data_IF_495930540776
#
_entry.id   IF_495930540776
#
_cell.length_a   1.000
_cell.length_b   1.000
_cell.length_c   1.000
_cell.angle_alpha   90.00
_cell.angle_beta   90.00
_cell.angle_gamma   90.00
#
_symmetry.space_group_name_H-M   'P 1'
#
loop_
_entity.id
_entity.type
_entity.pdbx_description
1 polymer ?
#
# COMPACT_ATOMS: atom_id res chain seq x y z
N UNK A 1 -24.38 23.76 2.10
CA UNK A 1 -24.09 22.20 1.84
C UNK A 1 -22.68 22.21 2.00
N UNK A 2 -22.66 21.68 3.53
CA UNK A 2 -20.99 21.85 3.90
C UNK A 2 -20.01 20.82 3.17
N UNK A 3 -19.20 21.37 2.26
CA UNK A 3 -18.24 20.68 1.21
C UNK A 3 -16.91 19.94 2.33
N UNK A 4 -17.29 20.05 3.34
CA UNK A 4 -16.50 19.37 4.58
C UNK A 4 -16.03 17.89 4.49
N UNK A 5 -16.69 17.08 4.37
CA UNK A 5 -16.91 15.62 3.94
C UNK A 5 -15.88 14.98 2.85
N UNK A 6 -15.54 15.79 1.80
CA UNK A 6 -14.58 15.07 1.04
C UNK A 6 -12.68 15.24 1.23
N UNK A 7 -12.76 14.00 1.94
CA UNK A 7 -11.84 13.65 2.54
C UNK A 7 -10.79 13.90 0.95
N UNK A 8 -11.07 13.44 0.28
CA UNK A 8 -9.94 13.42 -1.30
C UNK A 8 -9.60 14.14 -1.75
N UNK A 9 -9.70 15.60 -1.21
CA UNK A 9 -9.10 16.63 -1.16
C UNK A 9 -8.45 17.17 -0.37
N UNK A 10 -8.27 16.78 1.25
CA UNK A 10 -7.42 17.10 2.04
C UNK A 10 -5.78 16.59 2.59
N UNK A 11 -5.44 16.14 1.22
CA UNK A 11 -3.96 15.25 1.27
C UNK A 11 -3.15 15.60 -0.18
N UNK A 12 -3.72 17.24 -0.64
CA UNK A 12 -2.43 18.68 -1.09
C UNK A 12 -1.44 19.01 -0.71
N UNK A 13 -0.95 17.97 0.23
CA UNK A 13 0.31 18.63 1.21
C UNK A 13 1.21 18.96 0.36
N UNK A 14 1.64 20.60 0.54
CA UNK A 14 3.18 20.82 -0.28
C UNK A 14 4.24 19.70 0.14
N UNK A 15 4.84 19.83 -1.04
CA UNK A 15 5.75 18.67 -1.42
C UNK A 15 7.12 18.67 -0.68
N UNK A 16 7.36 17.95 -0.07
CA UNK A 16 8.39 17.43 0.59
C UNK A 16 8.66 16.43 -0.58
N UNK A 17 9.96 16.88 -1.27
CA UNK A 17 10.70 15.77 -2.02
C UNK A 17 11.38 14.30 -1.27
N UNK A 18 11.50 15.08 -0.29
CA UNK A 18 12.73 14.02 0.66
C UNK A 18 11.97 13.06 1.22
N UNK A 19 12.34 11.81 1.84
CA UNK A 19 11.66 11.11 2.75
C UNK A 19 13.44 10.38 3.60
N UNK A 20 13.06 10.09 4.59
CA UNK A 20 14.07 8.93 5.29
C UNK A 20 13.38 7.68 5.54
N UNK A 21 13.86 6.79 5.17
CA UNK A 21 13.99 5.15 5.40
C UNK A 21 14.65 4.70 6.38
N UNK A 22 14.40 4.33 7.49
CA UNK A 22 15.30 3.80 8.64
C UNK A 22 14.94 2.30 8.68
N UNK A 23 16.00 1.60 8.31
CA UNK A 23 15.94 0.29 8.56
C UNK A 23 15.92 -0.25 7.32
N UNK A 24 16.92 -0.95 6.26
CA UNK A 24 17.11 -1.37 4.81
C UNK A 24 16.82 -3.00 4.85
N UNK A 25 15.97 -3.44 5.70
CA UNK A 25 15.05 -4.74 5.43
C UNK A 25 14.80 -4.76 3.83
N UNK A 26 14.02 -5.88 3.91
CA UNK A 26 13.28 -6.03 2.72
C UNK A 26 11.69 -5.09 2.59
N UNK A 27 10.96 -5.17 3.48
CA UNK A 27 10.40 -3.50 3.50
C UNK A 27 10.93 -2.17 3.12
N UNK A 28 12.29 -1.70 4.25
CA UNK A 28 12.48 -0.54 4.05
C UNK A 28 13.02 -0.49 2.31
N UNK A 29 14.17 -1.50 1.83
CA UNK A 29 14.66 -1.49 0.08
C UNK A 29 13.34 -1.09 -0.46
N UNK A 30 12.31 -2.31 -0.56
CA UNK A 30 11.31 -1.60 -1.12
C UNK A 30 10.39 -0.24 -1.21
N UNK A 31 10.51 0.17 0.10
CA UNK A 31 9.93 1.61 0.11
C UNK A 31 10.94 2.52 -0.53
N UNK A 32 11.72 2.41 -0.57
CA UNK A 32 13.21 3.25 -1.10
C UNK A 32 13.31 3.02 -2.42
N UNK A 33 12.89 1.65 -2.76
CA UNK A 33 13.43 1.61 -4.31
C UNK A 33 11.73 1.98 -5.08
N UNK A 34 10.85 2.20 -4.16
CA UNK A 34 9.46 2.80 -5.38
C UNK A 34 9.42 4.36 -5.00
N UNK A 35 9.78 4.78 -3.72
CA UNK A 35 9.94 6.32 -3.46
C UNK A 35 11.14 6.70 -4.77
N UNK A 36 12.01 6.28 -4.81
CA UNK A 36 13.46 6.82 -5.43
C UNK A 36 12.59 6.31 -7.32
N UNK A 37 11.88 5.37 -7.58
CA UNK A 37 11.22 5.34 -9.12
C UNK A 37 10.33 6.19 -9.33
N UNK A 38 9.47 7.04 -8.07
CA UNK A 38 8.56 7.94 -8.28
C UNK A 38 9.16 9.36 -8.17
N UNK A 39 10.50 9.29 -8.31
CA UNK A 39 11.44 10.71 -8.20
C UNK A 39 11.53 11.08 -7.41
N UNK A 40 11.30 10.61 -6.06
CA UNK A 40 11.69 11.35 -5.01
C UNK A 40 13.00 11.18 -4.33
N UNK A 41 13.45 12.42 -3.65
CA UNK A 41 15.27 11.55 -2.77
C UNK A 41 15.08 11.11 -1.77
N UNK A 42 15.54 9.88 -1.20
CA UNK A 42 15.66 9.30 -0.12
C UNK A 42 16.84 8.68 0.48
N UNK A 43 16.94 9.39 1.65
CA UNK A 43 17.73 9.06 2.54
C UNK A 43 17.50 7.55 3.45
N UNK A 44 18.26 6.66 2.97
CA UNK A 44 18.96 5.18 3.48
C UNK A 44 19.05 5.07 4.55
N UNK A 45 18.84 4.81 5.86
CA UNK A 45 19.51 4.18 6.81
C UNK A 45 19.66 2.88 7.34
N UNK A 46 20.93 2.41 7.99
CA UNK A 46 20.51 1.00 8.70
C UNK A 46 21.88 1.06 9.45
N UNK A 47 21.69 -0.04 10.81
CA UNK A 47 22.82 0.10 10.98
C UNK A 47 23.81 -0.63 10.77
N UNK A 48 23.45 -1.95 9.71
CA UNK A 48 24.59 -3.01 9.34
C UNK A 48 25.04 -1.85 8.00
N UNK A 49 26.08 -1.65 7.91
CA UNK A 49 27.08 -1.44 7.10
C UNK A 49 26.70 -2.83 5.76
N UNK A 50 26.70 -3.43 6.04
CA UNK A 50 26.70 -4.05 4.85
C UNK A 50 24.97 -4.38 4.26
N UNK A 51 24.19 -3.78 4.91
CA UNK A 51 22.89 -3.66 4.20
C UNK A 51 23.13 -2.51 3.43
N UNK A 52 23.66 -1.46 4.21
CA UNK A 52 23.85 0.14 3.53
C UNK A 52 24.63 -0.01 1.96
N UNK A 53 25.44 -0.36 2.51
CA UNK A 53 26.28 -0.92 0.46
C UNK A 53 25.79 -1.79 -0.11
N UNK A 54 25.08 -2.38 0.13
CA UNK A 54 23.76 -3.30 -0.49
C UNK A 54 23.02 -2.09 -1.43
N UNK A 55 22.01 -1.57 -0.67
CA UNK A 55 21.36 -0.76 -1.00
C UNK A 55 22.33 0.56 -2.06
N UNK A 56 23.33 0.87 -1.82
CA UNK A 56 23.84 1.36 -2.96
C UNK A 56 24.61 0.96 -4.14
N UNK A 57 24.96 -0.50 -3.91
CA UNK A 57 25.71 -1.01 -4.89
C UNK A 57 24.49 -1.70 -6.26
N UNK A 58 23.30 -2.11 -5.74
CA UNK A 58 22.25 -2.61 -6.23
C UNK A 58 21.29 -1.19 -7.06
N UNK A 59 21.79 -0.17 -6.71
CA UNK A 59 21.07 1.67 -7.46
C UNK A 59 19.30 1.40 -6.64
N UNK A 60 19.71 0.66 -5.22
CA UNK A 60 18.10 0.86 -4.65
C UNK A 60 18.00 2.60 -4.53
N UNK A 61 18.91 3.23 -4.42
CA UNK A 61 18.73 4.60 -3.81
C UNK A 61 20.29 5.65 -3.80
N UNK A 62 20.49 6.50 -4.01
CA UNK A 62 21.35 7.76 -4.34
C UNK A 62 22.10 8.05 -3.06
N UNK A 63 21.46 8.03 -1.72
CA UNK A 63 22.26 8.17 -0.82
C UNK A 63 21.74 8.05 0.59
N UNK A 64 22.67 6.83 1.17
CA UNK A 64 22.63 6.08 2.44
C UNK A 64 23.36 6.56 3.50
N UNK A 65 23.48 5.93 4.98
CA UNK A 65 24.26 6.25 5.77
C UNK A 65 24.15 4.95 6.77
N UNK A 66 25.32 4.56 7.27
CA UNK A 66 25.32 3.30 8.83
C UNK A 66 25.17 4.11 9.95
N UNK A 67 24.05 4.26 10.74
CA UNK A 67 23.75 4.65 11.71
C UNK A 67 22.95 4.20 12.89
N UNK A 68 23.34 3.96 14.03
CA UNK A 68 22.84 3.45 15.36
C UNK A 68 21.75 4.64 15.70
N UNK A 69 20.20 4.65 15.14
CA UNK A 69 18.96 5.13 15.08
C UNK A 69 18.88 5.26 16.22
N UNK A 70 19.17 4.57 17.42
CA UNK A 70 18.70 4.62 18.54
C UNK A 70 19.05 5.56 19.76
N UNK A 71 20.36 6.23 19.26
CA UNK A 71 21.02 7.09 19.42
C UNK A 71 20.60 8.98 18.92
N UNK A 72 19.68 9.55 19.85
CA UNK A 72 19.16 11.02 19.07
C UNK A 72 20.29 12.13 19.06
N UNK A 73 21.41 11.71 18.79
CA UNK A 73 22.91 12.88 19.22
C UNK A 73 22.91 11.93 17.21
N UNK A 74 22.49 10.84 16.74
CA UNK A 74 23.31 10.24 15.73
C UNK A 74 22.18 11.01 14.43
N UNK A 75 20.78 10.68 15.24
CA UNK A 75 19.80 10.72 14.19
C UNK A 75 20.20 12.38 13.74
N UNK A 76 20.17 12.92 14.62
CA UNK A 76 20.49 15.16 14.60
C UNK A 76 21.41 15.08 13.46
N UNK A 77 22.67 14.37 13.71
CA UNK A 77 23.97 14.71 12.93
C UNK A 77 23.54 14.27 11.32
N UNK A 78 23.10 13.33 11.54
CA UNK A 78 22.51 12.80 10.21
C UNK A 78 21.58 13.63 9.58
N UNK A 79 21.06 14.39 10.24
CA UNK A 79 20.01 15.33 10.17
C UNK A 79 18.48 15.24 9.40
N UNK A 80 18.21 13.64 10.10
CA UNK A 80 17.20 13.00 10.29
C UNK A 80 15.78 14.12 10.37
N UNK A 81 15.97 14.95 11.43
CA UNK A 81 14.69 15.97 11.73
C UNK A 81 14.47 16.76 11.08
N UNK A 82 15.12 16.55 9.63
CA UNK A 82 15.25 17.57 9.04
C UNK A 82 13.82 17.36 7.96
N UNK A 83 13.80 16.41 7.90
CA UNK A 83 12.87 15.36 7.04
C UNK A 83 11.63 15.40 7.55
N UNK A 84 10.46 15.96 6.34
CA UNK A 84 8.78 15.97 7.21
C UNK A 84 8.21 14.50 7.25
N UNK A 85 8.61 13.51 6.12
CA UNK A 85 8.00 12.22 6.48
C UNK A 85 9.61 11.26 6.53
N UNK A 86 9.60 10.50 7.91
CA UNK A 86 10.53 9.02 8.27
C UNK A 86 9.41 8.14 8.29
N UNK A 87 10.19 6.96 8.14
CA UNK A 87 9.63 5.73 8.04
C UNK A 87 10.43 4.81 8.86
N UNK A 88 9.97 4.02 9.80
CA UNK A 88 10.72 3.23 10.64
C UNK A 88 10.58 1.72 10.17
N UNK A 89 11.25 1.17 9.11
CA UNK A 89 11.03 0.22 8.50
C UNK A 89 12.12 -1.16 9.41
N UNK A 90 12.41 -0.58 10.71
CA UNK A 90 12.56 -1.71 11.50
C UNK A 90 11.69 -2.84 12.39
N UNK A 91 11.91 -3.93 11.91
CA UNK A 91 11.33 -5.22 12.02
C UNK A 91 11.37 -6.18 13.53
N UNK A 92 12.76 -6.93 13.15
CA UNK A 92 13.24 -7.86 14.26
C UNK A 92 13.57 -7.67 15.60
N UNK A 93 13.78 -6.05 15.55
CA UNK A 93 14.36 -5.15 16.68
C UNK A 93 13.18 -4.40 17.16
N UNK A 94 12.46 -5.34 18.29
CA UNK A 94 11.16 -4.53 18.51
C UNK A 94 11.43 -3.00 19.37
N UNK A 95 12.78 -3.46 20.63
CA UNK A 95 12.78 -2.17 21.07
C UNK A 95 13.52 -1.25 20.44
N UNK A 96 14.22 -1.37 19.48
CA UNK A 96 15.15 -0.33 18.54
C UNK A 96 14.25 0.28 17.90
N UNK A 97 12.84 -0.64 17.43
CA UNK A 97 11.72 0.00 17.07
C UNK A 97 11.32 1.36 17.41
N UNK A 98 10.72 1.17 18.71
CA UNK A 98 10.17 1.84 19.89
C UNK A 98 10.86 3.10 19.92
N UNK A 99 12.14 2.68 20.19
CA UNK A 99 13.08 4.05 20.69
C UNK A 99 13.41 4.72 19.54
N UNK A 100 13.31 4.12 18.09
CA UNK A 100 13.84 5.19 17.40
C UNK A 100 12.68 5.91 17.27
N UNK A 101 11.53 5.57 16.85
CA UNK A 101 10.26 6.01 16.83
C UNK A 101 10.36 7.50 17.78
N UNK A 102 10.27 6.97 19.01
CA UNK A 102 10.09 7.87 19.45
C UNK A 102 11.04 9.02 19.43
N UNK A 103 12.69 8.81 18.91
CA UNK A 103 13.48 9.79 19.38
C UNK A 103 13.19 10.64 18.08
N UNK A 104 12.96 10.42 16.95
CA UNK A 104 12.42 10.37 15.64
C UNK A 104 11.18 11.49 15.66
N UNK A 105 10.57 11.07 16.63
CA UNK A 105 9.45 11.75 17.08
C UNK A 105 9.47 13.29 17.93
N UNK A 106 10.04 12.88 19.07
CA UNK A 106 10.73 13.92 19.93
C UNK A 106 11.62 14.70 19.20
N UNK A 107 12.46 15.03 18.02
CA UNK A 107 13.25 15.29 16.96
C UNK A 107 12.09 16.31 15.95
N UNK A 108 10.98 16.23 16.64
CA UNK A 108 10.01 17.21 16.06
C UNK A 108 9.89 17.14 14.52
N UNK A 109 9.70 15.57 14.02
CA UNK A 109 9.58 15.44 12.53
C UNK A 109 7.80 15.01 12.27
N UNK A 110 7.38 15.45 11.56
CA UNK A 110 5.79 15.83 11.36
C UNK A 110 5.07 14.44 11.17
N UNK A 111 5.73 13.51 10.23
CA UNK A 111 5.04 12.97 9.61
C UNK A 111 5.78 11.00 10.38
N UNK A 112 5.66 10.16 10.80
CA UNK A 112 6.17 9.06 11.17
C UNK A 112 5.44 8.28 10.97
N UNK A 113 6.12 6.88 10.29
CA UNK A 113 5.48 5.75 9.78
C UNK A 113 5.97 4.77 10.35
N UNK A 114 5.64 3.78 10.95
CA UNK A 114 6.51 2.68 11.83
C UNK A 114 5.39 1.05 11.02
N UNK A 115 6.83 0.27 10.76
CA UNK A 115 6.70 -0.72 11.12
C UNK A 115 6.25 -2.15 12.08
N UNK A 116 5.15 -1.99 12.26
CA UNK A 116 4.62 -3.31 13.39
C UNK A 116 4.51 -4.48 13.35
N UNK A 117 5.56 -5.71 13.64
CA UNK A 117 5.22 -6.74 13.61
C UNK A 117 4.19 -7.69 14.15
N UNK A 118 3.45 -7.40 15.40
CA UNK A 118 2.45 -7.80 15.94
C UNK A 118 1.34 -6.37 16.37
N UNK A 119 0.31 -6.89 17.34
CA UNK A 119 -0.85 -5.79 17.59
C UNK A 119 -0.04 -5.42 18.86
N UNK A 120 0.68 -5.81 20.01
CA UNK A 120 1.25 -5.50 21.00
C UNK A 120 2.54 -4.46 20.37
N UNK A 121 3.01 -4.97 19.38
CA UNK A 121 4.19 -3.57 18.93
C UNK A 121 3.42 -2.56 18.42
N UNK A 122 2.19 -2.42 17.79
CA UNK A 122 1.62 -1.52 16.95
C UNK A 122 1.08 -0.27 17.93
N UNK A 123 0.73 -1.19 19.02
CA UNK A 123 0.10 -0.78 20.43
C UNK A 123 1.08 0.47 20.69
N UNK A 124 2.45 0.44 20.80
CA UNK A 124 3.50 0.77 21.83
C UNK A 124 4.13 1.96 20.78
N UNK A 125 4.17 1.54 19.33
CA UNK A 125 4.51 2.35 18.29
C UNK A 125 3.42 3.95 18.67
N UNK A 126 2.23 3.71 18.30
CA UNK A 126 1.37 4.80 18.27
C UNK A 126 1.44 5.43 20.05
N UNK A 127 1.30 4.69 20.75
CA UNK A 127 1.93 5.44 22.47
C UNK A 127 3.29 6.54 22.37
N UNK A 128 4.03 5.71 21.85
CA UNK A 128 5.51 6.73 21.46
C UNK A 128 5.41 7.65 20.08
N UNK A 129 4.04 8.28 19.59
CA UNK A 129 3.97 8.94 18.36
C UNK A 129 3.96 8.73 17.81
N UNK A 130 3.93 7.59 16.90
CA UNK A 130 3.94 7.19 15.59
C UNK A 130 2.49 7.40 14.89
N UNK A 131 2.56 8.09 13.75
CA UNK A 131 1.26 9.01 13.07
C UNK A 131 0.84 7.73 12.22
N UNK A 132 1.24 6.59 11.50
CA UNK A 132 0.78 5.90 10.90
C UNK A 132 1.24 4.12 11.36
N UNK A 133 0.71 3.57 11.54
CA UNK A 133 1.38 2.16 11.84
C UNK A 133 1.18 1.04 10.85
N UNK A 134 2.06 0.48 10.20
CA UNK A 134 2.04 -0.43 9.33
C UNK A 134 1.92 -2.03 9.60
N UNK A 135 1.27 -2.94 8.88
CA UNK A 135 1.94 -4.77 9.42
C UNK A 135 1.55 -5.23 7.60
N UNK A 136 2.89 -4.88 7.37
CA UNK A 136 3.33 -5.59 5.84
C UNK A 136 3.07 -7.14 5.60
N UNK A 137 3.50 -7.99 6.76
CA UNK A 137 3.62 -9.05 6.58
C UNK A 137 1.93 -10.11 6.59
N UNK A 138 1.16 -9.21 7.37
CA UNK A 138 -0.29 -9.53 8.10
C UNK A 138 -1.43 -9.23 6.79
N UNK A 139 -0.80 -7.93 6.19
CA UNK A 139 -1.80 -7.27 5.34
C UNK A 139 -1.63 -8.06 4.04
N UNK A 140 -0.18 -8.64 3.80
CA UNK A 140 -0.18 -8.71 2.40
C UNK A 140 -0.31 -10.14 2.75
N UNK A 141 -0.49 -11.14 4.05
CA UNK A 141 -0.94 -12.60 4.21
C UNK A 141 -2.17 -12.98 3.87
N UNK A 142 -3.45 -12.06 4.16
CA UNK A 142 -4.73 -11.45 4.13
C UNK A 142 -4.97 -11.63 2.30
N UNK A 143 -3.94 -10.98 1.55
CA UNK A 143 -4.81 -10.61 0.74
C UNK A 143 -3.96 -11.70 -0.12
N UNK A 144 -3.17 -12.44 0.20
CA UNK A 144 -2.77 -13.52 -0.57
C UNK A 144 -3.66 -15.12 -0.30
N UNK A 145 -4.48 -14.99 0.96
CA UNK A 145 -5.52 -15.98 1.37
C UNK A 145 -6.94 -15.91 0.44
N UNK A 146 -6.69 -14.27 0.50
CA UNK A 146 -8.09 -13.73 -0.33
C UNK A 146 -8.02 -14.42 -2.13
N UNK A 147 -7.04 -14.03 -2.51
CA UNK A 147 -6.33 -14.17 -3.67
C UNK A 147 -6.47 -16.08 -4.01
N UNK A 148 -5.97 -16.83 -3.06
CA UNK A 148 -5.87 -18.36 -3.08
C UNK A 148 -7.14 -18.90 -3.10
N UNK A 149 -7.84 -18.27 -2.66
CA UNK A 149 -8.82 -19.50 -2.24
C UNK A 149 -10.22 -18.81 -3.19
N UNK A 150 -10.19 -17.73 -3.99
CA UNK A 150 -10.92 -17.03 -4.97
C UNK A 150 -10.26 -16.85 -6.46
N UNK A 151 -10.03 -18.11 -7.05
CA UNK A 151 -8.97 -17.91 -8.37
C UNK A 151 -9.62 -16.83 -9.02
N UNK A 152 -10.87 -16.89 -9.19
CA UNK A 152 -11.57 -16.04 -10.12
C UNK A 152 -11.12 -14.52 -9.68
N UNK A 153 -10.83 -13.86 -8.77
CA UNK A 153 -10.77 -12.69 -8.36
C UNK A 153 -9.25 -12.75 -8.42
N UNK A 154 -8.56 -11.46 -8.68
CA UNK A 154 -7.26 -11.04 -8.84
C UNK A 154 -6.80 -9.84 -8.01
N UNK A 155 -7.72 -9.28 -8.15
CA UNK A 155 -7.46 -7.44 -7.37
C UNK A 155 -8.97 -7.19 -6.53
N UNK A 156 -8.57 -6.63 -5.07
CA UNK A 156 -9.69 -6.16 -4.34
C UNK A 156 -9.72 -5.11 -3.71
N UNK A 157 -10.41 -4.23 -4.41
CA UNK A 157 -10.13 -2.91 -3.78
C UNK A 157 -11.02 -2.11 -2.39
N UNK A 158 -11.14 -2.50 -1.29
CA UNK A 158 -12.04 -2.23 -0.48
C UNK A 158 -12.38 -0.54 0.01
N UNK A 159 -13.53 -0.26 -0.28
CA UNK A 159 -14.13 1.13 -0.43
C UNK A 159 -14.59 1.70 1.31
N UNK A 160 -15.58 0.29 1.38
CA UNK A 160 -15.69 0.26 2.65
C UNK A 160 -16.33 -0.98 2.97
N UNK A 161 -16.54 -1.30 4.61
CA UNK A 161 -16.93 -2.75 5.26
C UNK A 161 -17.86 -3.74 4.29
N UNK A 162 -18.65 -2.99 3.60
CA UNK A 162 -19.82 -3.77 2.62
C UNK A 162 -19.56 -3.79 1.58
N UNK A 163 -18.34 -2.55 0.79
CA UNK A 163 -18.46 -2.50 -0.39
C UNK A 163 -17.14 -2.53 -1.34
N UNK A 164 -16.69 -2.87 -2.47
CA UNK A 164 -15.21 -3.16 -3.05
C UNK A 164 -15.56 -2.76 -4.57
N UNK A 165 -14.41 -2.38 -4.86
CA UNK A 165 -14.03 -3.20 -6.29
C UNK A 165 -13.16 -4.51 -6.37
N UNK A 166 -13.99 -4.95 -7.44
CA UNK A 166 -13.01 -5.92 -7.72
C UNK A 166 -12.69 -6.32 -9.44
N UNK A 167 -11.24 -7.09 -9.18
CA UNK A 167 -10.76 -7.31 -10.49
C UNK A 167 -10.95 -9.12 -10.38
N UNK A 168 -11.99 -9.03 -11.80
CA UNK A 168 -11.70 -10.71 -11.38
C UNK A 168 -11.61 -11.17 -13.13
N UNK A 169 -11.68 -12.81 -13.53
CA UNK A 169 -11.51 -13.50 -14.48
C UNK A 169 -13.16 -13.68 -15.26
N UNK A 170 -13.56 -13.18 -16.33
CA UNK A 170 -14.87 -13.64 -17.02
C UNK A 170 -14.93 -15.09 -16.75
N UNK A 171 -15.88 -15.82 -15.58
CA UNK A 171 -16.18 -16.84 -15.89
C UNK A 171 -17.08 -17.09 -17.37
N UNK A 172 -17.46 -18.83 -17.24
CA UNK A 172 -17.90 -19.52 -18.30
C UNK A 172 -19.12 -19.23 -18.59
N UNK A 173 -20.30 -19.08 -17.90
CA UNK A 173 -21.15 -18.29 -17.94
C UNK A 173 -21.89 -17.36 -18.35
N UNK A 174 -20.81 -16.63 -18.45
CA UNK A 174 -20.74 -15.35 -18.70
C UNK A 174 -20.21 -15.17 -20.16
N UNK A 175 -19.14 -15.63 -20.85
CA UNK A 175 -18.48 -16.01 -22.54
C UNK A 175 -19.52 -16.10 -23.63
N UNK A 176 -19.35 -14.83 -24.33
CA UNK A 176 -20.23 -14.52 -25.31
C UNK A 176 -21.47 -13.61 -24.98
N UNK A 177 -21.82 -13.36 -23.93
CA UNK A 177 -23.09 -12.83 -23.23
C UNK A 177 -22.55 -11.14 -23.15
N UNK A 178 -23.65 -10.32 -23.51
CA UNK A 178 -23.16 -8.97 -23.27
C UNK A 178 -23.54 -8.35 -21.78
N UNK A 179 -23.26 -7.09 -21.60
CA UNK A 179 -23.40 -6.52 -20.11
C UNK A 179 -25.04 -6.42 -19.89
N UNK A 180 -25.98 -6.25 -21.21
CA UNK A 180 -26.80 -6.08 -20.98
C UNK A 180 -27.72 -7.20 -20.64
N UNK A 181 -27.26 -8.22 -21.42
CA UNK A 181 -27.91 -9.54 -21.63
C UNK A 181 -27.54 -10.44 -19.95
N UNK A 182 -26.97 -10.31 -19.25
CA UNK A 182 -26.36 -10.38 -18.28
C UNK A 182 -26.97 -9.83 -16.72
N UNK A 183 -27.78 -8.57 -17.21
CA UNK A 183 -28.39 -7.65 -16.19
C UNK A 183 -27.58 -8.05 -14.97
N UNK A 184 -26.24 -7.69 -14.68
CA UNK A 184 -25.24 -7.78 -13.48
C UNK A 184 -26.20 -7.18 -12.31
N UNK A 185 -25.86 -5.80 -13.01
CA UNK A 185 -26.94 -4.83 -12.04
C UNK A 185 -27.94 -5.50 -11.24
N UNK A 186 -29.27 -5.94 -11.93
CA UNK A 186 -30.07 -6.07 -11.14
C UNK A 186 -30.02 -7.64 -10.40
N UNK A 187 -29.17 -8.50 -10.75
CA UNK A 187 -28.99 -9.65 -10.48
C UNK A 187 -28.10 -9.85 -9.70
N UNK A 188 -27.20 -9.11 -9.17
CA UNK A 188 -26.21 -9.31 -8.26
C UNK A 188 -25.56 -8.02 -7.86
N UNK A 189 -26.10 -7.19 -8.06
CA UNK A 189 -26.24 -5.38 -7.90
C UNK A 189 -24.80 -4.76 -7.96
N UNK A 190 -24.33 -5.44 -9.09
CA UNK A 190 -22.79 -5.12 -9.34
C UNK A 190 -22.73 -4.13 -10.40
N UNK A 191 -22.10 -3.29 -11.08
CA UNK A 191 -21.69 -2.84 -12.29
C UNK A 191 -20.59 -2.91 -12.17
N UNK A 192 -20.40 -2.95 -14.29
CA UNK A 192 -18.93 -3.31 -14.55
C UNK A 192 -18.30 -2.30 -15.17
N UNK A 193 -17.21 -1.64 -14.67
CA UNK A 193 -16.51 -0.41 -14.74
C UNK A 193 -15.57 -0.24 -16.00
N UNK A 194 -14.75 -1.90 -16.13
CA UNK A 194 -13.89 -2.55 -17.14
C UNK A 194 -14.19 -3.11 -17.76
N UNK A 195 -13.36 -3.47 -19.09
CA UNK A 195 -13.42 -5.20 -19.30
C UNK A 195 -11.73 -5.13 -19.98
N UNK A 196 -11.16 -6.11 -19.84
CA UNK A 196 -10.01 -6.34 -20.78
C UNK A 196 -10.11 -6.62 -22.26
N UNK A 197 -9.89 -6.31 -23.10
CA UNK A 197 -9.71 -6.50 -24.43
C UNK A 197 -8.41 -6.38 -25.03
N UNK A 198 -7.53 -7.53 -25.77
CA UNK A 198 -6.40 -7.31 -26.19
C UNK A 198 -4.82 -6.65 -24.98
N UNK A 199 -5.52 -7.25 -23.89
CA UNK A 199 -4.96 -7.19 -22.41
C UNK A 199 -4.38 -5.48 -22.29
N UNK A 200 -5.54 -4.72 -22.85
CA UNK A 200 -5.84 -3.11 -22.61
C UNK A 200 -7.19 -3.22 -21.79
N UNK A 201 -7.51 -2.28 -20.74
CA UNK A 201 -8.70 -2.07 -20.34
C UNK A 201 -9.95 -1.49 -21.01
N UNK A 202 -10.89 -1.43 -21.62
CA UNK A 202 -11.92 -0.57 -21.98
C UNK A 202 -12.71 0.02 -20.46
N UNK A 203 -12.69 1.24 -20.31
CA UNK A 203 -13.60 1.54 -18.80
C UNK A 203 -14.53 2.16 -19.48
N UNK A 204 -15.84 2.15 -18.42
CA UNK A 204 -17.11 2.90 -19.22
C UNK A 204 -17.79 1.77 -20.33
N UNK A 205 -17.32 0.42 -20.26
CA UNK A 205 -17.97 -0.42 -21.79
C UNK A 205 -19.29 -0.18 -21.93
N UNK A 206 -19.69 -0.37 -23.19
CA UNK A 206 -21.08 0.22 -23.51
C UNK A 206 -22.21 -1.19 -23.40
N UNK A 207 -23.18 -1.44 -23.26
CA UNK A 207 -24.15 -2.71 -22.47
C UNK A 207 -23.98 -3.78 -23.57
N UNK A 208 -23.72 -3.26 -24.87
CA UNK A 208 -23.32 -4.40 -25.49
C UNK A 208 -22.50 -4.99 -25.97
N UNK A 209 -21.29 -4.51 -25.25
CA UNK A 209 -20.15 -5.61 -25.06
C UNK A 209 -20.25 -6.79 -24.56
N UNK A 210 -19.53 -7.65 -25.40
CA UNK A 210 -19.70 -9.46 -25.43
C UNK A 210 -18.32 -9.32 -24.22
N UNK A 211 -18.90 -9.96 -23.04
CA UNK A 211 -17.61 -10.80 -22.32
C UNK A 211 -17.09 -11.88 -23.13
N UNK A 212 -15.88 -12.27 -22.91
CA UNK A 212 -15.17 -13.24 -23.25
C UNK A 212 -14.47 -14.50 -22.18
N UNK A 213 -14.56 -15.28 -21.75
CA UNK A 213 -13.81 -15.98 -20.80
C UNK A 213 -12.21 -15.78 -20.73
N UNK A 214 -11.99 -16.25 -19.22
CA UNK A 214 -10.67 -15.58 -19.49
C UNK A 214 -9.88 -14.41 -19.21
N UNK A 215 -10.96 -13.58 -20.33
CA UNK A 215 -10.37 -12.00 -20.25
C UNK A 215 -10.86 -11.61 -18.96
N UNK A 216 -10.15 -10.42 -18.12
CA UNK A 216 -10.52 -10.01 -17.03
C UNK A 216 -11.67 -8.98 -17.20
N UNK A 217 -12.25 -8.70 -16.22
CA UNK A 217 -13.82 -7.65 -15.93
C UNK A 217 -13.69 -6.82 -14.34
N UNK A 218 -13.63 -5.63 -14.50
CA UNK A 218 -13.60 -4.84 -13.20
C UNK A 218 -14.96 -4.38 -13.04
N UNK A 219 -15.13 -4.87 -11.51
CA UNK A 219 -16.62 -4.67 -11.15
C UNK A 219 -16.67 -3.84 -9.85
N UNK A 220 -17.80 -2.92 -9.27
CA UNK A 220 -17.99 -2.00 -8.79
C UNK A 220 -19.44 -3.12 -7.70
N UNK A 221 -19.38 -3.28 -6.78
CA UNK A 221 -20.51 -3.10 -6.16
C UNK A 221 -20.30 -4.10 -4.22
N UNK A 222 -21.59 -4.13 -3.35
CA UNK A 222 -21.46 -4.61 -2.43
C UNK A 222 -20.79 -6.32 -2.42
N UNK A 223 -20.19 -6.42 -1.21
CA UNK A 223 -19.43 -7.64 -1.32
C UNK A 223 -20.08 -8.87 -1.48
N UNK A 224 -21.38 -9.07 -0.81
CA UNK A 224 -22.52 -9.97 -0.21
C UNK A 224 -22.60 -10.25 -2.14
N UNK A 225 -22.73 -9.57 -3.39
CA UNK A 225 -22.88 -9.36 -4.55
C UNK A 225 -22.08 -9.66 -5.22
N UNK A 226 -20.61 -9.23 -5.00
CA UNK A 226 -19.84 -10.09 -5.29
C UNK A 226 -19.04 -11.20 -5.45
N UNK A 227 -19.77 -11.58 -4.26
CA UNK A 227 -19.74 -13.12 -3.64
C UNK A 227 -20.45 -14.17 -3.89
N UNK A 228 -21.87 -13.81 -4.73
CA UNK A 228 -22.54 -14.60 -5.61
C UNK A 228 -22.05 -14.23 -7.36
N UNK A 229 -20.65 -13.56 -7.85
CA UNK A 229 -20.72 -14.07 -9.09
C UNK A 229 -19.92 -15.23 -8.85
N UNK A 230 -20.21 -15.92 -10.27
CA UNK A 230 -19.80 -17.58 -10.57
C UNK A 230 -18.34 -17.14 -11.12
N UNK A 231 -17.49 -16.83 -10.31
CA UNK A 231 -15.65 -17.13 -10.25
C UNK A 231 -15.21 -17.59 -9.52
#
# INVERSE_FOLDING_TARGET
MNLSSLSFFRNLRGSSRQYAVIGLGRFGRAVCMTLHNLGYEVLGIDSEERLVDQALSDEILAHALTLDSTEPSALKEAGVYDFDTVIIAIGNYIQESIITTLNVKEGGVRYVVAKASTEVHGKLLRRVGADHVVFPEHEMGCTLARSLTRPGVLDRFEIDPDNSIVELVVPEEFDGKSIVELDLRSRYGVSVLALSQNGKFEVNPIPSMRLRKGELMVVIGANRGIEHLPV
#
